data_IF_188718228469
#
_entry.id   IF_188718228469
#
_cell.length_a   1.000
_cell.length_b   1.000
_cell.length_c   1.000
_cell.angle_alpha   90.00
_cell.angle_beta   90.00
_cell.angle_gamma   90.00
#
_symmetry.space_group_name_H-M   'P 1'
#
loop_
_entity.id
_entity.type
_entity.pdbx_description
1 polymer ?
#
# COMPACT_ATOMS: atom_id res chain seq x y z
N UNK A 1 7.31 -20.14 33.49
CA UNK A 1 8.24 -20.08 32.56
C UNK A 1 7.61 -19.37 31.45
N UNK A 2 7.81 -18.21 31.37
CA UNK A 2 7.85 -17.48 29.95
C UNK A 2 9.40 -17.12 29.03
N UNK A 3 10.17 -18.90 28.52
CA UNK A 3 11.05 -18.15 27.86
C UNK A 3 10.53 -17.69 26.78
N UNK A 4 11.46 -16.72 26.55
CA UNK A 4 11.98 -15.98 25.58
C UNK A 4 12.44 -16.55 24.82
N UNK A 5 11.34 -16.72 23.30
CA UNK A 5 11.66 -17.32 22.14
C UNK A 5 13.14 -16.64 21.89
N UNK A 6 14.06 -17.40 21.12
CA UNK A 6 15.40 -16.48 20.91
C UNK A 6 15.07 -17.31 19.36
N UNK A 7 15.58 -16.21 18.17
CA UNK A 7 15.52 -16.48 16.91
C UNK A 7 16.38 -17.71 16.39
N UNK A 8 17.51 -18.13 17.68
CA UNK A 8 18.10 -19.33 17.44
C UNK A 8 17.58 -20.57 17.16
N UNK A 9 16.58 -20.57 18.39
CA UNK A 9 15.57 -21.78 18.64
C UNK A 9 14.35 -21.93 17.54
N UNK A 10 14.04 -20.66 16.98
CA UNK A 10 12.99 -21.33 15.81
C UNK A 10 13.88 -21.27 14.37
N UNK A 11 14.91 -20.95 14.18
CA UNK A 11 15.86 -20.99 12.87
C UNK A 11 16.80 -22.81 13.39
N UNK A 12 16.68 -23.24 14.44
CA UNK A 12 17.29 -24.98 14.68
C UNK A 12 15.49 -25.36 14.36
N UNK A 13 14.67 -25.16 14.77
CA UNK A 13 13.29 -26.20 14.38
C UNK A 13 13.30 -26.14 12.76
N UNK A 14 13.47 -24.84 11.89
CA UNK A 14 13.41 -24.76 10.70
C UNK A 14 14.77 -25.66 9.90
N UNK A 15 15.75 -25.82 10.31
CA UNK A 15 17.11 -26.64 10.10
C UNK A 15 16.77 -28.31 10.11
N UNK A 16 15.65 -28.54 11.16
CA UNK A 16 15.33 -29.67 11.62
C UNK A 16 14.01 -30.28 10.60
N UNK A 17 13.33 -29.46 10.75
CA UNK A 17 12.28 -29.69 9.68
C UNK A 17 11.72 -29.30 8.22
N UNK A 18 12.63 -28.32 7.66
CA UNK A 18 12.27 -28.05 6.18
C UNK A 18 12.92 -29.23 5.81
N UNK A 19 13.85 -29.87 5.87
CA UNK A 19 14.13 -31.02 5.00
C UNK A 19 13.58 -32.39 5.05
N UNK A 20 13.35 -32.52 6.04
CA UNK A 20 11.88 -33.68 6.27
C UNK A 20 10.66 -33.81 5.28
N UNK A 21 10.14 -32.27 4.90
CA UNK A 21 8.91 -31.80 4.29
C UNK A 21 9.52 -31.78 2.75
N UNK A 22 10.56 -31.30 2.31
CA UNK A 22 10.95 -31.10 1.01
C UNK A 22 12.58 -31.04 0.85
N UNK A 23 12.58 -32.90 0.63
CA UNK A 23 13.85 -33.30 0.12
C UNK A 23 14.82 -32.41 -0.51
N UNK A 24 16.09 -32.18 -0.09
CA UNK A 24 16.93 -31.69 -1.41
C UNK A 24 16.61 -29.66 -0.68
N UNK A 25 16.29 -29.44 -0.10
CA UNK A 25 16.21 -28.18 0.76
C UNK A 25 17.26 -28.14 1.55
N UNK A 26 18.27 -26.93 1.91
CA UNK A 26 19.40 -26.58 2.36
C UNK A 26 18.81 -25.33 3.13
N UNK A 27 18.91 -25.42 4.63
CA UNK A 27 19.05 -24.54 5.00
C UNK A 27 20.23 -23.87 5.48
N UNK A 28 20.99 -22.77 5.67
CA UNK A 28 21.86 -22.21 5.85
C UNK A 28 21.49 -20.89 7.23
N UNK A 29 22.34 -21.53 8.11
CA UNK A 29 21.23 -20.69 9.90
C UNK A 29 22.23 -19.30 9.66
N UNK A 30 23.41 -19.59 9.47
CA UNK A 30 24.41 -18.18 9.45
C UNK A 30 23.68 -17.22 8.76
N UNK A 31 23.48 -17.53 7.33
CA UNK A 31 22.44 -16.40 6.59
C UNK A 31 20.79 -16.07 6.69
N UNK A 32 20.87 -17.17 7.34
CA UNK A 32 19.30 -17.38 7.56
C UNK A 32 18.39 -17.05 6.63
N UNK A 33 18.88 -18.12 5.55
CA UNK A 33 17.98 -18.65 4.26
C UNK A 33 18.11 -20.07 4.11
N UNK A 34 17.37 -20.21 2.93
CA UNK A 34 17.09 -21.71 2.64
C UNK A 34 16.65 -22.12 1.40
N UNK A 35 17.34 -22.69 0.95
CA UNK A 35 17.46 -23.67 -0.82
C UNK A 35 16.24 -24.31 -1.00
N UNK A 36 15.41 -23.69 -1.40
CA UNK A 36 13.77 -24.50 -2.05
C UNK A 36 14.11 -24.88 -3.61
N UNK A 37 13.82 -25.91 -3.54
CA UNK A 37 13.58 -26.21 -5.00
C UNK A 37 12.42 -26.75 -5.28
N UNK A 38 11.92 -26.66 -6.70
CA UNK A 38 10.60 -26.76 -7.28
C UNK A 38 10.41 -27.54 -9.11
N UNK A 39 9.71 -27.82 -9.23
CA UNK A 39 9.60 -28.34 -10.75
C UNK A 39 9.06 -29.55 -11.03
N UNK A 40 8.53 -29.65 -12.30
CA UNK A 40 7.88 -30.80 -12.79
C UNK A 40 8.58 -31.28 -13.70
N UNK A 41 8.75 -32.55 -13.54
CA UNK A 41 9.50 -33.68 -14.81
C UNK A 41 10.91 -33.46 -14.78
N UNK A 42 11.46 -33.00 -15.79
CA UNK A 42 12.75 -32.53 -16.34
C UNK A 42 13.38 -31.28 -15.66
N UNK A 43 12.28 -30.22 -15.77
CA UNK A 43 13.03 -29.21 -15.18
C UNK A 43 12.69 -28.79 -13.75
N UNK A 44 13.85 -28.88 -12.99
CA UNK A 44 13.92 -28.53 -11.21
C UNK A 44 14.95 -27.23 -11.91
N UNK A 45 14.09 -26.20 -10.77
CA UNK A 45 14.65 -25.24 -10.77
C UNK A 45 14.68 -25.10 -8.71
N UNK A 46 15.27 -24.15 -8.36
CA UNK A 46 15.16 -23.57 -7.08
C UNK A 46 15.90 -21.99 -6.40
N UNK A 47 15.67 -21.78 -5.47
CA UNK A 47 15.55 -20.46 -4.87
C UNK A 47 16.19 -20.21 -3.45
N UNK A 48 16.92 -19.70 -3.63
CA UNK A 48 17.16 -18.96 -1.83
C UNK A 48 16.39 -18.04 -1.58
N UNK A 49 15.78 -18.40 0.01
CA UNK A 49 14.78 -17.42 0.40
C UNK A 49 15.12 -16.92 1.91
N UNK A 50 15.27 -15.55 1.90
CA UNK A 50 15.45 -15.24 3.33
C UNK A 50 14.36 -15.72 4.43
N UNK A 51 14.81 -16.63 5.59
CA UNK A 51 14.00 -16.86 6.64
C UNK A 51 13.22 -15.57 7.79
N UNK A 52 13.93 -14.77 7.40
CA UNK A 52 12.92 -13.47 8.38
C UNK A 52 11.64 -13.61 8.69
N UNK A 53 10.72 -13.45 7.54
CA UNK A 53 9.58 -13.63 7.81
C UNK A 53 8.81 -14.52 8.31
N UNK A 54 9.39 -15.87 8.37
CA UNK A 54 8.73 -16.88 9.43
C UNK A 54 9.08 -17.05 10.41
N UNK A 55 10.30 -16.33 11.16
CA UNK A 55 11.05 -16.47 11.96
C UNK A 55 10.01 -15.44 13.06
N UNK A 56 9.67 -14.29 12.18
CA UNK A 56 8.73 -13.27 13.03
C UNK A 56 7.21 -14.07 13.26
N UNK A 57 6.57 -14.86 12.16
CA UNK A 57 5.58 -15.79 12.57
C UNK A 57 5.41 -16.20 13.58
N UNK A 58 6.62 -17.28 13.58
CA UNK A 58 6.68 -18.13 14.32
C UNK A 58 7.28 -17.72 15.91
N UNK A 59 7.56 -16.70 15.73
CA UNK A 59 8.37 -15.67 17.68
C UNK A 59 6.19 -14.96 18.07
N UNK A 60 5.51 -15.09 16.95
CA UNK A 60 4.33 -14.80 17.40
C UNK A 60 3.07 -16.05 18.10
N UNK A 61 3.75 -17.20 17.65
CA UNK A 61 2.89 -18.23 17.99
C UNK A 61 3.59 -19.61 19.50
N UNK A 62 2.59 -20.12 19.90
CA UNK A 62 2.78 -21.02 20.33
C UNK A 62 3.66 -22.25 20.00
N UNK A 63 5.16 -22.45 20.50
CA UNK A 63 6.42 -23.50 19.86
C UNK A 63 5.31 -24.93 19.45
N UNK A 64 4.04 -24.93 19.96
CA UNK A 64 3.87 -25.93 19.69
C UNK A 64 2.99 -26.11 17.79
N UNK A 65 2.99 -24.66 17.69
CA UNK A 65 2.35 -24.61 16.19
C UNK A 65 3.31 -24.26 15.45
N UNK A 66 5.10 -23.95 15.74
CA UNK A 66 5.58 -24.10 14.71
C UNK A 66 5.93 -24.79 13.80
N UNK A 67 5.69 -26.16 14.02
CA UNK A 67 5.80 -27.60 12.70
C UNK A 67 4.76 -26.91 11.70
N UNK A 68 3.05 -26.94 11.77
CA UNK A 68 2.69 -26.61 11.18
C UNK A 68 2.47 -24.92 10.12
N UNK A 69 3.64 -24.12 10.68
CA UNK A 69 3.39 -23.17 10.61
C UNK A 69 4.50 -22.89 9.24
N UNK A 70 6.14 -23.45 9.84
CA UNK A 70 6.86 -23.79 9.11
C UNK A 70 6.54 -24.66 7.17
N UNK A 71 5.60 -25.83 7.92
CA UNK A 71 5.35 -26.45 6.48
C UNK A 71 4.39 -25.59 5.98
N UNK A 72 3.66 -25.25 6.20
CA UNK A 72 2.74 -24.28 5.41
C UNK A 72 3.62 -23.04 4.50
N UNK A 73 4.43 -22.69 5.11
CA UNK A 73 5.07 -21.33 4.87
C UNK A 73 5.93 -22.10 3.35
N UNK A 74 6.71 -23.29 3.85
CA UNK A 74 7.73 -24.16 2.64
C UNK A 74 6.58 -24.09 1.92
N UNK A 75 5.46 -25.05 1.51
CA UNK A 75 4.79 -25.01 0.56
C UNK A 75 3.84 -24.00 -0.12
N UNK A 76 3.75 -22.89 0.61
CA UNK A 76 3.78 -21.82 0.14
C UNK A 76 4.72 -21.24 -0.93
N UNK A 77 6.36 -21.13 -0.13
CA UNK A 77 7.31 -20.75 -0.53
C UNK A 77 7.60 -21.40 -2.06
N UNK A 78 7.01 -22.53 -2.49
CA UNK A 78 6.99 -23.81 -3.57
C UNK A 78 6.26 -23.19 -4.45
N UNK A 79 4.63 -22.98 -4.01
CA UNK A 79 3.84 -22.12 -4.81
C UNK A 79 4.14 -20.85 -5.57
N UNK A 80 4.34 -20.30 -4.76
CA UNK A 80 5.39 -18.92 -5.14
C UNK A 80 6.48 -19.06 -6.08
N UNK A 81 7.18 -20.14 -6.36
CA UNK A 81 8.07 -20.56 -7.19
C UNK A 81 7.18 -20.41 -8.97
N UNK A 82 6.74 -21.97 -8.41
CA UNK A 82 5.89 -22.09 -9.68
C UNK A 82 5.55 -21.36 -10.51
N UNK A 83 4.48 -20.27 -9.77
CA UNK A 83 4.18 -18.95 -10.02
C UNK A 83 4.85 -17.89 -11.18
N UNK A 84 6.48 -18.12 -10.37
CA UNK A 84 7.09 -16.67 -10.24
C UNK A 84 7.68 -17.59 -12.13
N UNK A 85 7.67 -18.90 -11.74
CA UNK A 85 7.87 -19.37 -13.36
C UNK A 85 7.29 -19.02 -14.49
N UNK A 86 6.02 -19.42 -14.32
CA UNK A 86 4.53 -18.79 -15.02
C UNK A 86 4.94 -17.49 -15.34
N UNK A 87 5.02 -16.13 -14.45
CA UNK A 87 5.22 -15.03 -15.03
C UNK A 87 6.53 -14.65 -16.24
N UNK A 88 7.58 -15.10 -16.60
CA UNK A 88 7.88 -14.94 -17.74
C UNK A 88 7.24 -15.16 -19.10
N UNK A 89 5.96 -16.22 -18.74
CA UNK A 89 5.95 -16.29 -19.92
C UNK A 89 4.75 -15.09 -20.62
N UNK A 90 4.61 -13.89 -19.81
CA UNK A 90 3.46 -12.69 -20.35
C UNK A 90 4.77 -11.57 -19.87
N UNK A 91 5.95 -11.95 -20.53
CA UNK A 91 6.96 -10.94 -21.16
C UNK A 91 7.60 -10.40 -19.90
N UNK A 92 8.22 -9.51 -19.63
CA UNK A 92 9.19 -8.85 -18.94
C UNK A 92 8.36 -8.38 -17.41
N UNK A 93 8.84 -8.97 -16.52
CA UNK A 93 8.38 -8.89 -15.21
C UNK A 93 8.32 -7.54 -14.34
N UNK A 94 9.50 -7.32 -14.80
CA UNK A 94 9.85 -5.45 -14.08
C UNK A 94 9.22 -4.95 -14.37
N UNK A 95 8.81 -4.54 -16.01
CA UNK A 95 8.13 -3.32 -15.96
C UNK A 95 6.85 -3.41 -16.00
N UNK A 96 6.11 -4.72 -15.88
CA UNK A 96 4.74 -5.45 -15.36
C UNK A 96 4.25 -4.88 -13.64
N UNK A 97 5.44 -4.49 -12.99
CA UNK A 97 5.77 -4.34 -11.77
C UNK A 97 4.10 -3.67 -11.37
N UNK A 98 3.07 -3.33 -10.53
CA UNK A 98 2.28 -1.96 -10.19
C UNK A 98 2.41 -2.09 -8.97
N UNK A 99 2.14 -0.83 -8.19
CA UNK A 99 1.59 -0.67 -6.92
C UNK A 99 0.07 -0.10 -6.70
N UNK A 100 -0.43 -0.63 -6.12
CA UNK A 100 -1.71 0.06 -5.00
C UNK A 100 -1.83 0.55 -3.86
N UNK A 101 -1.99 1.69 -3.49
CA UNK A 101 -2.86 1.97 -2.42
C UNK A 101 -3.97 1.25 -1.84
N UNK A 102 -3.75 0.63 -0.73
CA UNK A 102 -5.25 -0.29 -0.21
C UNK A 102 -4.96 0.42 1.31
N UNK A 103 -6.21 -0.30 1.85
CA UNK A 103 -6.82 0.45 2.86
C UNK A 103 -5.61 -0.35 4.16
N UNK A 104 -4.59 -0.12 5.36
CA UNK A 104 -4.40 -0.71 6.26
C UNK A 104 -4.89 -2.09 6.37
N UNK A 105 -4.27 -3.04 6.92
CA UNK A 105 -4.79 -4.23 7.06
C UNK A 105 -5.60 -5.18 5.95
N UNK A 106 -5.54 -4.73 4.74
CA UNK A 106 -5.93 -5.12 3.86
C UNK A 106 -4.74 -6.41 3.04
N UNK A 107 -3.76 -6.57 3.63
CA UNK A 107 -2.74 -7.55 3.49
C UNK A 107 -2.80 -8.53 4.74
N UNK A 108 -2.96 -8.18 6.00
CA UNK A 108 -3.27 -8.96 7.25
C UNK A 108 -4.43 -9.91 6.23
N UNK A 109 -5.78 -8.93 6.19
CA UNK A 109 -6.86 -9.93 5.52
C UNK A 109 -6.72 -11.02 4.81
N UNK A 110 -6.01 -10.72 3.89
CA UNK A 110 -5.94 -11.92 2.64
C UNK A 110 -4.77 -12.40 2.58
N UNK A 111 -4.17 -12.43 3.97
CA UNK A 111 -2.47 -12.56 4.00
C UNK A 111 -2.79 -14.25 3.19
N UNK A 112 -1.26 -14.96 3.11
CA UNK A 112 -1.61 -16.45 2.99
C UNK A 112 -0.06 -16.57 3.83
N UNK A 113 0.10 -17.70 3.62
CA UNK A 113 1.53 -18.34 4.59
C UNK A 113 3.12 -17.58 4.40
N UNK A 114 2.74 -16.87 3.14
CA UNK A 114 3.94 -15.91 2.43
C UNK A 114 3.61 -14.70 2.76
N UNK A 115 4.07 -13.64 2.86
CA UNK A 115 3.84 -12.02 3.05
C UNK A 115 4.11 -11.69 1.99
N UNK A 116 2.97 -10.22 1.91
CA UNK A 116 3.05 -9.51 0.68
C UNK A 116 4.31 -8.75 0.86
N UNK A 117 4.13 -8.28 -0.64
CA UNK A 117 5.18 -7.55 -0.92
C UNK A 117 4.19 -6.18 -0.47
N UNK A 118 4.94 -5.41 0.33
CA UNK A 118 4.55 -4.03 0.99
C UNK A 118 5.54 -3.28 1.55
N UNK A 119 5.13 -1.65 0.64
CA UNK A 119 5.68 -0.30 0.85
C UNK A 119 4.92 0.31 2.16
N UNK A 120 4.92 0.78 3.04
CA UNK A 120 4.32 1.04 4.73
C UNK A 120 4.06 2.40 3.79
N UNK A 121 2.81 2.91 4.41
CA UNK A 121 2.71 4.63 3.55
C UNK A 121 1.31 5.49 4.46
N UNK A 122 2.28 5.89 5.33
CA UNK A 122 1.11 6.66 6.30
C UNK A 122 1.05 5.49 7.23
N UNK A 123 0.05 5.80 8.03
CA UNK A 123 -0.72 5.40 9.62
C UNK A 123 -2.23 4.45 9.07
N UNK A 124 -2.68 4.95 7.42
CA UNK A 124 -3.96 4.83 6.67
C UNK A 124 -4.54 4.05 6.10
N UNK A 125 -3.28 3.92 5.12
CA UNK A 125 -3.19 2.87 4.12
C UNK A 125 -1.63 2.25 4.12
N UNK A 126 -1.76 0.76 3.27
CA UNK A 126 -0.45 0.87 2.17
C UNK A 126 -0.40 0.33 0.97
N UNK A 127 0.90 0.43 0.48
CA UNK A 127 1.02 -0.01 -0.97
C UNK A 127 1.37 -1.05 -1.06
N UNK A 128 0.79 -1.85 -1.90
CA UNK A 128 0.99 -3.34 -2.04
C UNK A 128 1.11 -3.34 -3.68
N UNK A 129 2.46 -4.31 -3.47
CA UNK A 129 3.07 -4.60 -4.82
C UNK A 129 2.22 -5.34 -6.13
N UNK A 130 1.96 -5.74 -6.86
CA UNK A 130 1.02 -6.62 -7.72
C UNK A 130 2.15 -6.44 -9.35
N UNK A 131 1.76 -7.87 -9.76
CA UNK A 131 1.96 -7.57 -11.61
C UNK A 131 0.96 -7.80 -12.19
N UNK A 132 1.11 -6.93 -13.25
CA UNK A 132 -0.27 -6.83 -14.39
C UNK A 132 0.18 -7.96 -15.29
N UNK A 133 -0.74 -9.01 -15.83
CA UNK A 133 -1.42 -9.73 -16.54
C UNK A 133 -2.04 -9.82 -17.27
N UNK A 134 -2.02 -9.04 -18.65
CA UNK A 134 -3.21 -8.78 -19.25
C UNK A 134 -4.13 -7.85 -18.92
N UNK A 135 -5.68 -7.97 -18.48
CA UNK A 135 -6.36 -6.73 -17.21
C UNK A 135 -6.01 -7.62 -16.20
N UNK A 136 -5.68 -8.18 -15.84
CA UNK A 136 -5.48 -8.47 -14.21
C UNK A 136 -4.48 -7.94 -13.73
N UNK A 137 -4.47 -8.12 -12.29
CA UNK A 137 -3.55 -7.71 -11.05
C UNK A 137 -3.02 -9.21 -10.39
N UNK A 138 -1.78 -9.52 -10.24
CA UNK A 138 -1.74 -10.31 -9.40
C UNK A 138 -1.00 -10.18 -8.38
N UNK A 139 -1.24 -10.14 -7.21
CA UNK A 139 -0.23 -9.99 -5.60
C UNK A 139 0.80 -9.87 -5.86
N UNK A 140 2.06 -9.90 -5.86
CA UNK A 140 3.24 -10.33 -5.37
C UNK A 140 3.60 -10.23 -3.72
N UNK A 141 4.47 -11.24 -3.20
CA UNK A 141 4.97 -11.65 -1.95
C UNK A 141 6.42 -11.89 -2.22
N UNK A 142 6.54 -11.26 -0.77
CA UNK A 142 7.94 -11.02 -1.31
C UNK A 142 9.14 -12.18 -1.59
N UNK A 143 8.74 -12.82 -1.06
CA UNK A 143 9.62 -14.27 -1.93
C UNK A 143 9.45 -14.38 -3.42
N UNK A 144 7.98 -14.01 -3.72
CA UNK A 144 8.21 -14.11 -5.29
C UNK A 144 8.92 -12.77 -5.96
N UNK A 145 8.68 -11.82 -5.11
CA UNK A 145 9.69 -10.62 -5.63
C UNK A 145 10.84 -10.56 -5.79
N UNK A 146 11.29 -11.69 -4.61
CA UNK A 146 13.03 -12.29 -4.93
C UNK A 146 13.09 -13.04 -5.61
N UNK A 147 12.13 -14.27 -5.98
CA UNK A 147 12.53 -15.02 -6.92
C UNK A 147 13.12 -14.59 -8.86
N UNK A 148 11.85 -13.59 -8.19
CA UNK A 148 12.37 -12.75 -9.88
C UNK A 148 12.98 -11.39 -10.36
N UNK A 149 13.76 -11.15 -9.10
CA UNK A 149 14.59 -10.17 -9.43
C UNK A 149 14.53 -9.00 -9.07
N UNK A 150 12.87 -9.11 -8.42
CA UNK A 150 12.37 -7.74 -8.83
C UNK A 150 13.19 -6.51 -7.26
N UNK A 151 14.04 -7.42 -7.06
CA UNK A 151 14.52 -6.41 -5.54
C UNK A 151 15.84 -5.59 -5.86
N UNK A 152 16.21 -6.19 -7.49
CA UNK A 152 17.90 -5.02 -7.36
C UNK A 152 17.36 -3.93 -7.46
N UNK A 153 18.48 -2.93 -7.70
CA UNK A 153 18.50 -1.14 -7.99
C UNK A 153 18.24 -0.95 -9.31
N UNK A 154 18.31 -1.90 -10.17
CA UNK A 154 18.73 -1.22 -11.47
C UNK A 154 16.91 -1.62 -12.21
N UNK A 155 15.82 -2.26 -11.10
CA UNK A 155 14.79 -2.90 -11.80
C UNK A 155 13.96 -1.07 -11.46
N UNK A 156 13.13 -1.33 -12.05
CA UNK A 156 12.27 -0.12 -12.66
C UNK A 156 11.35 -0.35 -10.90
N UNK A 157 11.30 0.50 -10.26
CA UNK A 157 10.40 0.89 -8.98
C UNK A 157 8.88 0.95 -9.15
N UNK A 158 7.78 -0.31 -8.74
CA UNK A 158 6.96 -0.55 -8.96
C UNK A 158 5.92 0.81 -8.38
N UNK A 159 6.41 1.76 -7.66
CA UNK A 159 5.83 2.87 -7.70
C UNK A 159 6.16 4.12 -8.85
N UNK A 160 7.19 3.75 -9.31
CA UNK A 160 7.22 4.84 -10.34
C UNK A 160 6.28 4.48 -12.08
N UNK A 161 6.57 3.19 -11.79
CA UNK A 161 5.68 2.76 -13.28
C UNK A 161 4.59 2.89 -13.01
N UNK A 162 3.97 2.95 -11.98
CA UNK A 162 2.26 2.96 -11.11
C UNK A 162 2.21 4.76 -11.84
N UNK A 163 3.06 5.41 -11.30
CA UNK A 163 2.81 6.82 -11.52
C UNK A 163 2.57 7.15 -12.54
N UNK A 164 3.77 6.67 -13.54
CA UNK A 164 3.99 7.48 -14.88
C UNK A 164 2.84 6.57 -15.88
N UNK A 165 2.04 4.77 -15.45
CA UNK A 165 1.34 5.11 -15.76
C UNK A 165 -0.47 5.42 -15.84
N UNK A 166 -0.50 6.73 -14.63
CA UNK A 166 -1.16 7.07 -14.50
C UNK A 166 -1.26 8.85 -14.59
N UNK A 167 -0.02 9.56 -15.33
CA UNK A 167 0.45 10.75 -15.11
C UNK A 167 -0.58 11.56 -16.37
N UNK A 168 -1.16 10.92 -17.44
CA UNK A 168 -1.73 11.58 -17.93
C UNK A 168 -3.57 11.98 -17.72
N UNK A 169 -3.61 11.24 -15.97
CA UNK A 169 -5.05 12.18 -15.17
C UNK A 169 -5.07 13.67 -15.68
N UNK A 170 -5.90 14.01 -15.25
CA UNK A 170 -6.88 15.56 -15.66
C UNK A 170 -7.50 15.62 -14.12
N UNK A 171 -7.86 16.18 -13.14
CA UNK A 171 -8.59 16.80 -12.40
C UNK A 171 -9.70 17.11 -12.77
N UNK A 172 -10.95 16.43 -12.57
CA UNK A 172 -12.14 17.94 -13.31
C UNK A 172 -13.05 18.11 -11.75
N UNK A 173 -13.30 19.09 -11.95
CA UNK A 173 -13.91 20.36 -11.35
C UNK A 173 -15.21 19.48 -10.56
N UNK A 174 -15.81 19.76 -9.70
CA UNK A 174 -16.97 19.58 -8.71
C UNK A 174 -17.23 20.37 -7.99
N UNK A 175 -17.79 21.89 -8.04
CA UNK A 175 -18.79 22.49 -7.07
C UNK A 175 -17.54 22.53 -5.66
N UNK A 176 -15.87 23.02 -5.88
CA UNK A 176 -15.74 23.24 -5.37
C UNK A 176 -13.83 22.32 -4.56
N UNK A 177 -14.37 21.24 -5.42
CA UNK A 177 -13.56 19.93 -4.95
C UNK A 177 -13.15 19.19 -6.40
N UNK A 178 -12.05 18.46 -6.54
CA UNK A 178 -11.66 17.77 -7.92
C UNK A 178 -11.50 16.81 -7.57
N UNK A 179 -11.71 16.03 -9.06
CA UNK A 179 -11.67 14.26 -9.14
C UNK A 179 -10.66 13.55 -10.21
N UNK A 180 -9.76 12.59 -9.50
CA UNK A 180 -8.72 12.43 -10.80
C UNK A 180 -9.55 10.69 -10.33
N UNK A 181 -10.20 10.83 -11.77
CA UNK A 181 -10.82 9.31 -12.36
C UNK A 181 -10.15 8.31 -13.12
N UNK A 182 -10.44 7.19 -13.59
CA UNK A 182 -10.49 6.40 -14.72
C UNK A 182 -10.81 4.59 -14.27
N UNK A 183 -12.33 5.15 -14.90
CA UNK A 183 -13.00 3.52 -14.86
C UNK A 183 -11.96 2.45 -14.58
N UNK A 184 -12.43 1.48 -14.21
CA UNK A 184 -11.09 0.04 -14.05
C UNK A 184 -9.85 -0.13 -14.46
N UNK A 185 -9.53 1.55 -13.52
CA UNK A 185 -7.96 1.42 -13.31
C UNK A 185 -7.80 1.43 -11.88
N UNK A 186 -7.07 0.46 -10.95
CA UNK A 186 -7.34 0.42 -9.89
C UNK A 186 -6.17 1.39 -9.40
N UNK A 187 -4.80 1.22 -10.50
CA UNK A 187 -3.47 2.22 -10.11
C UNK A 187 -4.26 3.65 -9.52
N UNK A 188 -5.29 4.42 -10.23
CA UNK A 188 -5.58 5.84 -9.71
C UNK A 188 -5.23 5.95 -8.19
N UNK A 189 -5.61 5.02 -7.74
CA UNK A 189 -5.68 5.11 -6.07
C UNK A 189 -4.17 5.57 -5.65
N UNK A 190 -3.07 5.39 -6.28
CA UNK A 190 -1.65 5.53 -5.61
C UNK A 190 -1.33 7.22 -6.34
N UNK A 191 -2.51 7.90 -7.13
CA UNK A 191 -1.95 9.47 -7.23
C UNK A 191 -1.83 9.86 -6.09
N UNK A 192 -2.28 10.06 -4.83
CA UNK A 192 -2.18 10.51 -3.71
C UNK A 192 -0.41 10.44 -3.73
N UNK A 193 0.43 9.35 -4.07
CA UNK A 193 1.69 9.34 -3.21
C UNK A 193 2.76 10.39 -5.19
N UNK A 194 1.81 11.13 -5.54
CA UNK A 194 2.67 11.87 -6.68
C UNK A 194 1.86 13.57 -6.14
N UNK A 195 2.50 13.67 -5.07
CA UNK A 195 3.11 15.12 -4.93
C UNK A 195 3.69 16.19 -6.02
N UNK A 196 4.22 15.85 -7.12
CA UNK A 196 4.72 16.57 -7.72
C UNK A 196 4.24 16.79 -9.05
N UNK A 197 3.22 15.88 -9.35
CA UNK A 197 2.32 16.01 -10.93
C UNK A 197 0.75 16.11 -10.61
N UNK A 198 0.53 15.30 -9.80
CA UNK A 198 -0.86 14.59 -9.64
C UNK A 198 -1.57 15.73 -8.50
N UNK A 199 -1.03 15.66 -7.41
CA UNK A 199 -1.31 16.35 -6.40
C UNK A 199 -0.12 17.50 -6.00
N UNK A 200 0.14 18.24 -6.77
CA UNK A 200 1.09 19.35 -6.22
C UNK A 200 0.62 20.05 -5.20
N UNK A 201 -0.42 20.27 -5.08
CA UNK A 201 -1.10 21.44 -3.91
C UNK A 201 -0.85 20.68 -2.35
N UNK A 202 -0.44 19.24 -2.39
CA UNK A 202 -0.44 18.47 -1.25
C UNK A 202 1.35 19.10 -0.49
N UNK A 203 2.33 19.26 -1.46
CA UNK A 203 3.66 19.73 -1.17
C UNK A 203 3.44 21.60 -0.39
N UNK A 204 2.03 22.08 -0.96
CA UNK A 204 2.28 23.69 -0.76
C UNK A 204 1.31 23.79 0.44
N UNK A 205 1.94 25.22 1.03
CA UNK A 205 0.33 25.74 1.89
C UNK A 205 -0.05 24.91 3.01
N UNK A 206 -0.98 24.69 3.18
CA UNK A 206 -1.75 23.82 4.28
C UNK A 206 -2.28 22.33 3.76
N UNK A 207 -1.52 22.17 2.70
CA UNK A 207 -1.87 20.61 1.47
C UNK A 207 -3.57 20.62 1.28
N UNK A 208 -3.79 19.65 1.17
CA UNK A 208 -5.18 19.20 0.66
C UNK A 208 -6.16 18.16 1.31
N UNK A 209 -7.50 18.41 1.80
CA UNK A 209 -8.06 17.34 1.99
C UNK A 209 -8.30 16.67 0.96
N UNK A 210 -8.01 14.87 0.80
CA UNK A 210 -8.18 13.89 -0.07
C UNK A 210 -9.13 12.98 0.46
N UNK A 211 -9.93 11.89 -0.46
CA UNK A 211 -10.84 11.03 -0.10
C UNK A 211 -10.31 10.04 -1.06
N UNK A 212 -10.05 8.66 -1.00
CA UNK A 212 -9.89 7.42 -2.30
C UNK A 212 -11.22 6.81 -1.78
N UNK A 213 -12.62 7.13 -2.10
CA UNK A 213 -13.59 5.97 -2.70
C UNK A 213 -13.53 4.87 -2.67
N UNK A 214 -12.99 4.99 -3.71
CA UNK A 214 -12.60 3.38 -4.77
C UNK A 214 -11.08 3.60 -5.70
N UNK A 215 -10.85 1.99 -5.36
CA UNK A 215 -9.52 2.61 -6.08
C UNK A 215 -8.73 2.94 -7.02
N UNK A 216 -10.27 3.36 -8.22
CA UNK A 216 -10.12 3.98 -9.57
C UNK A 216 -10.60 5.50 -9.54
N UNK A 217 -10.08 5.64 -8.55
CA UNK A 217 -11.07 7.27 -8.16
C UNK A 217 -10.34 8.01 -6.65
N UNK A 218 -10.02 9.04 -7.08
CA UNK A 218 -9.26 10.30 -5.88
C UNK A 218 -10.16 11.27 -5.79
N UNK A 219 -10.39 11.87 -5.12
CA UNK A 219 -11.50 13.56 -4.57
C UNK A 219 -10.52 14.45 -3.96
N UNK A 220 -10.59 15.24 -4.06
CA UNK A 220 -9.47 16.24 -2.82
C UNK A 220 -10.12 17.31 -3.26
N UNK A 221 -9.56 18.57 -2.50
CA UNK A 221 -9.50 19.81 -2.28
C UNK A 221 -8.29 20.49 -1.84
N UNK A 222 -8.64 21.86 -1.84
CA UNK A 222 -7.51 22.75 -0.79
C UNK A 222 -7.90 22.66 0.97
N UNK A 223 -6.71 22.29 1.53
CA UNK A 223 -6.99 22.07 3.06
C UNK A 223 -7.50 23.26 3.37
N UNK A 224 -7.72 24.70 3.05
CA UNK A 224 -8.54 25.65 3.37
C UNK A 224 -9.61 25.55 2.27
N UNK A 225 -10.18 25.39 1.24
CA UNK A 225 -11.50 25.31 0.50
C UNK A 225 -12.56 25.98 1.36
N UNK A 226 -12.75 25.13 2.92
CA UNK A 226 -13.77 25.84 3.76
C UNK A 226 -14.45 24.67 3.74
N UNK A 227 -15.16 24.32 5.23
CA UNK A 227 -16.35 23.74 5.78
C UNK A 227 -17.08 23.05 4.95
N UNK A 228 -17.82 24.08 3.68
CA UNK A 228 -18.85 23.89 2.82
C UNK A 228 -18.11 22.53 1.69
N UNK A 229 -17.08 22.86 1.35
CA UNK A 229 -16.40 22.11 0.39
C UNK A 229 -15.97 20.84 0.85
N UNK A 230 -14.83 20.72 2.08
CA UNK A 230 -15.51 19.65 2.93
C UNK A 230 -16.77 18.85 3.14
N UNK A 231 -17.63 19.38 3.07
CA UNK A 231 -18.83 18.68 3.43
C UNK A 231 -19.53 18.26 2.20
N UNK A 232 -18.66 18.91 0.91
CA UNK A 232 -19.53 18.19 -0.28
C UNK A 232 -18.48 17.27 -0.93
N UNK A 233 -17.23 17.37 -0.26
CA UNK A 233 -16.05 16.42 -0.41
C UNK A 233 -16.68 14.87 0.05
N UNK A 234 -16.64 14.81 1.27
CA UNK A 234 -16.92 13.80 2.17
C UNK A 234 -18.63 12.73 1.94
N UNK A 235 -19.52 14.23 0.95
CA UNK A 235 -20.48 13.61 0.72
C UNK A 235 -20.27 12.40 -1.03
N UNK A 236 -19.85 13.00 -1.44
CA UNK A 236 -19.27 12.66 -2.96
C UNK A 236 -18.51 11.94 -2.57
N UNK A 237 -17.10 11.49 -1.58
CA UNK A 237 -16.88 9.83 -1.31
C UNK A 237 -17.42 9.02 -0.43
N UNK A 238 -18.15 9.51 0.53
CA UNK A 238 -19.17 8.09 1.10
C UNK A 238 -20.28 7.75 -0.10
N UNK A 239 -20.45 8.41 -0.95
CA UNK A 239 -21.59 7.90 -1.66
C UNK A 239 -21.26 7.32 -2.57
N UNK A 240 -19.69 7.82 -3.50
CA UNK A 240 -18.89 6.94 -4.44
C UNK A 240 -18.67 5.49 -3.96
N UNK A 241 -18.30 5.40 -2.66
CA UNK A 241 -18.07 4.15 -1.79
C UNK A 241 -18.81 3.13 -2.08
N UNK A 242 -20.04 3.48 -1.32
CA UNK A 242 -21.18 2.89 -1.05
C UNK A 242 -21.34 1.63 -2.28
N UNK A 243 -21.36 2.07 -3.21
CA UNK A 243 -21.73 1.01 -4.59
C UNK A 243 -20.70 0.99 -5.52
N UNK A 244 -19.40 1.12 -4.99
CA UNK A 244 -18.76 0.61 -6.08
C UNK A 244 -18.20 -1.01 -5.70
N UNK A 245 -17.58 -1.42 -6.92
CA UNK A 245 -17.18 -2.13 -6.80
C UNK A 245 -15.61 -2.76 -6.55
N UNK A 246 -14.64 -1.76 -6.36
CA UNK A 246 -13.39 -1.98 -6.12
C UNK A 246 -13.02 -1.06 -4.97
N UNK A 247 -14.10 -0.78 -3.87
CA UNK A 247 -14.38 0.18 -2.50
C UNK A 247 -12.86 0.29 -1.55
N UNK A 248 -12.21 1.43 -1.29
CA UNK A 248 -10.95 2.09 -0.72
C UNK A 248 -11.16 2.54 0.41
N UNK A 249 -11.77 3.70 0.88
CA UNK A 249 -12.02 3.66 1.94
C UNK A 249 -13.30 4.92 2.12
N UNK A 250 -14.24 5.04 3.18
CA UNK A 250 -15.48 5.91 3.02
C UNK A 250 -14.77 7.71 3.97
N UNK A 251 -13.64 7.41 4.41
CA UNK A 251 -12.76 8.30 4.93
C UNK A 251 -12.08 9.45 4.09
N UNK A 252 -12.15 11.06 5.23
CA UNK A 252 -11.27 11.74 4.46
C UNK A 252 -9.93 11.86 4.93
N UNK A 253 -9.09 12.32 4.59
CA UNK A 253 -7.65 12.77 5.39
C UNK A 253 -6.67 14.07 4.47
N UNK A 254 -6.48 14.44 5.86
CA UNK A 254 -5.28 15.75 5.31
C UNK A 254 -4.38 15.43 4.94
N UNK A 255 -3.56 15.65 3.77
CA UNK A 255 -2.37 15.38 3.32
C UNK A 255 -1.17 16.86 3.26
N UNK A 256 -0.20 16.76 4.36
CA UNK A 256 -0.10 17.80 4.02
C UNK A 256 1.93 16.94 3.94
N UNK A 257 2.35 17.30 2.77
CA UNK A 257 3.84 16.55 2.44
C UNK A 257 3.31 15.42 2.46
N UNK A 258 4.87 14.61 3.94
CA UNK A 258 4.89 13.19 4.05
C UNK A 258 3.59 12.98 4.90
N UNK A 259 3.03 14.01 5.76
CA UNK A 259 2.00 13.87 7.29
C UNK A 259 0.46 13.29 6.09
N UNK A 260 -0.22 12.35 6.66
CA UNK A 260 -1.28 12.25 6.42
C UNK A 260 -2.11 12.29 8.06
N UNK A 261 -3.53 12.68 7.87
CA UNK A 261 -3.91 12.59 9.44
C UNK A 261 -5.28 12.33 9.05
N UNK A 262 -6.16 11.16 9.15
CA UNK A 262 -7.57 11.33 8.41
C UNK A 262 -8.29 12.24 9.75
N UNK A 263 -9.34 12.84 9.26
CA UNK A 263 -10.14 13.84 9.72
C UNK A 263 -11.44 13.03 9.84
N UNK A 264 -11.75 13.73 11.00
CA UNK A 264 -13.52 13.01 11.27
C UNK A 264 -14.40 13.11 10.00
N UNK A 265 -14.97 12.24 9.42
CA UNK A 265 -16.67 12.42 8.66
C UNK A 265 -17.51 11.00 9.27
N UNK A 266 -18.18 12.46 9.90
CA UNK A 266 -19.72 12.23 10.54
C UNK A 266 -20.40 11.18 8.92
N UNK A 267 -21.00 9.92 8.93
CA UNK A 267 -21.62 9.18 7.85
C UNK A 267 -23.41 9.28 8.43
N UNK A 268 -23.83 10.02 9.22
CA UNK A 268 -25.22 10.27 9.13
C UNK A 268 -25.44 11.31 8.14
N UNK A 269 -26.99 11.41 7.81
CA UNK A 269 -27.26 11.70 6.72
C UNK A 269 -27.89 13.62 6.59
N UNK A 270 -27.30 14.62 6.71
CA UNK A 270 -25.88 14.70 5.38
C UNK A 270 -24.70 14.17 5.84
N UNK A 271 -23.56 13.42 5.32
CA UNK A 271 -22.38 13.14 5.55
C UNK A 271 -21.43 14.79 6.05
N UNK A 272 -20.55 15.08 7.01
CA UNK A 272 -19.97 15.95 7.50
C UNK A 272 -18.83 15.74 8.05
N UNK A 273 -17.80 16.46 8.24
CA UNK A 273 -16.62 16.61 8.33
C UNK A 273 -16.25 17.60 9.55
N UNK A 274 -15.37 17.11 10.33
CA UNK A 274 -14.93 18.06 11.39
C UNK A 274 -13.57 18.43 11.07
N UNK A 275 -13.38 19.75 10.31
CA UNK A 275 -11.69 19.74 10.26
C UNK A 275 -10.94 20.61 11.59
N UNK A 276 -10.34 20.15 11.92
CA UNK A 276 -8.83 20.83 12.72
C UNK A 276 -9.63 22.30 12.66
N UNK A 277 -8.71 22.61 13.89
CA UNK A 277 -9.22 24.04 13.96
C UNK A 277 -8.30 25.09 13.60
N UNK A 278 -7.28 24.34 13.00
CA UNK A 278 -6.03 25.18 11.67
C UNK A 278 -6.20 25.42 10.83
N UNK A 279 -7.75 24.48 10.13
CA UNK A 279 -7.85 24.64 9.08
C UNK A 279 -9.49 25.29 8.57
N UNK A 280 -9.97 25.41 9.94
CA UNK A 280 -11.12 26.32 10.05
C UNK A 280 -10.89 27.95 9.58
N UNK A 281 -11.66 28.48 8.65
CA UNK A 281 -11.33 29.65 8.61
C UNK A 281 -11.13 30.75 9.45
N UNK A 282 -10.39 31.38 9.88
CA UNK A 282 -10.23 32.38 11.47
C UNK A 282 -11.13 33.37 10.51
N UNK A 283 -11.92 33.24 12.09
CA UNK A 283 -13.24 34.50 11.46
C UNK A 283 -12.29 36.09 12.05
N UNK A 284 -11.73 36.81 11.39
CA UNK A 284 -10.88 38.27 11.68
C UNK A 284 -9.62 37.95 11.33
N UNK A 285 -8.62 38.15 10.41
CA UNK A 285 -7.92 39.17 10.15
C UNK A 285 -7.55 39.36 8.66
N UNK A 286 -8.72 39.95 8.07
CA UNK A 286 -9.15 40.88 6.59
C UNK A 286 -9.43 41.98 7.07
N UNK A 287 -9.44 42.94 8.40
CA UNK A 287 -9.76 44.22 8.70
C UNK A 287 -8.77 45.42 9.02
N UNK A 288 -7.66 44.85 9.91
CA UNK A 288 -6.73 45.36 10.33
C UNK A 288 -5.97 45.85 9.62
N UNK A 289 -4.94 44.99 8.25
CA UNK A 289 -3.72 45.23 7.70
C UNK A 289 -4.19 46.71 6.78
N UNK A 290 -5.48 46.54 6.77
CA UNK A 290 -5.95 47.90 5.72
C UNK A 290 -6.01 49.17 6.67
N UNK A 291 -6.45 49.38 7.63
CA UNK A 291 -6.84 50.25 8.75
C UNK A 291 -5.27 50.88 9.06
N UNK A 292 -4.09 50.02 9.53
CA UNK A 292 -2.60 50.64 9.98
C UNK A 292 -2.37 50.72 8.82
N UNK A 293 -1.90 50.57 7.70
CA UNK A 293 -1.64 51.17 6.10
C UNK A 293 -2.02 52.63 5.96
N UNK A 294 -3.18 53.52 6.55
CA UNK A 294 -3.79 54.42 6.03
C UNK A 294 -3.37 55.30 7.24
N UNK A 295 -2.85 54.66 8.56
CA UNK A 295 -2.75 55.68 9.52
C UNK A 295 -1.54 56.00 10.01
N UNK A 296 0.02 55.48 9.16
CA UNK A 296 1.05 56.05 9.15
C UNK A 296 1.54 56.71 7.71
N UNK A 297 0.57 57.33 6.66
CA UNK A 297 1.34 57.84 5.64
C UNK A 297 1.10 59.05 6.16
N UNK A 298 1.45 59.90 7.23
CA UNK A 298 1.48 61.34 6.60
C UNK A 298 3.62 61.55 7.62
#
# INVERSE_FOLDING_TARGET
MTGTTNDSTVLKAIADLAPMWMPGCVVDTAERTVEVGWGRGALQMSAVVGLGEIIDRCRQLPQQLWAEQIEAWLRAVVAEGELATQEHRFGDVAVRQRAMLLQRGWSARTSGPVADALIPFGDHFEVVVFVGTGADYHRLTIVRRSMLGLGDPDVPSPVQLTLEHISDLRPVEHDGFSVLSRDDDPLVSMAIVDREKLLPQASIGLGVLVGVPRLSTVAFCDADAGQQAADRLARYVADTYRDAPDQCSPDLYWLQGDRMVQVPVTLAKPPGVMLPAALLPSPRRTWVRHLWQQLFRR
#
